data_IF_213035053956
#
_entry.id   IF_213035053956
#
_cell.length_a   1.000
_cell.length_b   1.000
_cell.length_c   1.000
_cell.angle_alpha   90.00
_cell.angle_beta   90.00
_cell.angle_gamma   90.00
#
_symmetry.space_group_name_H-M   'P 1'
#
loop_
_entity.id
_entity.type
_entity.pdbx_description
1 polymer ?
#
# COMPACT_ATOMS: atom_id res chain seq x y z
N UNK A 1 -3.75 -0.73 10.57
CA UNK A 1 -1.62 -0.98 10.36
C UNK A 1 -1.66 0.45 9.17
N UNK A 2 -0.33 0.86 9.94
CA UNK A 2 0.61 1.85 8.94
C UNK A 2 1.20 1.02 7.94
N UNK A 3 1.97 1.84 7.24
CA UNK A 3 2.52 1.96 6.08
C UNK A 3 3.86 0.91 6.52
N UNK A 4 4.73 1.41 7.19
CA UNK A 4 6.02 0.59 7.31
C UNK A 4 5.69 -0.91 8.40
N UNK A 5 4.46 -0.80 8.43
CA UNK A 5 4.58 -2.18 9.20
C UNK A 5 4.11 -3.44 8.08
N UNK A 6 2.70 -2.78 7.07
CA UNK A 6 2.67 -3.04 6.41
C UNK A 6 3.92 -4.09 5.31
N UNK A 7 4.57 -3.24 5.17
CA UNK A 7 5.88 -3.42 4.02
C UNK A 7 6.98 -4.73 4.66
N UNK A 8 7.18 -4.15 5.95
CA UNK A 8 7.80 -5.67 6.83
C UNK A 8 7.10 -6.58 6.82
N UNK A 9 5.41 -6.53 6.65
CA UNK A 9 4.90 -7.96 6.98
C UNK A 9 4.52 -8.72 5.36
N UNK A 10 4.23 -7.78 4.44
CA UNK A 10 5.00 -8.25 2.76
C UNK A 10 6.33 -8.89 2.61
N UNK A 11 7.17 -8.57 3.13
CA UNK A 11 8.50 -8.88 3.68
C UNK A 11 9.11 -10.05 4.08
N UNK A 12 8.05 -10.64 4.83
CA UNK A 12 8.05 -11.86 5.85
C UNK A 12 7.61 -13.03 4.79
N UNK A 13 6.90 -12.58 3.59
CA UNK A 13 6.12 -13.86 2.98
C UNK A 13 7.29 -14.48 1.93
N UNK A 14 7.21 -16.02 2.57
CA UNK A 14 7.85 -16.43 1.56
C UNK A 14 9.67 -16.12 1.27
N UNK A 15 10.11 -16.16 2.55
CA UNK A 15 11.56 -15.55 2.49
C UNK A 15 11.87 -14.62 2.02
N UNK A 16 11.08 -13.13 2.30
CA UNK A 16 11.27 -12.10 1.43
C UNK A 16 10.91 -11.90 -0.10
N UNK A 17 9.84 -12.94 -0.41
CA UNK A 17 9.43 -12.90 -2.25
C UNK A 17 9.20 -11.74 -2.47
N UNK A 18 8.17 -11.42 -1.82
CA UNK A 18 7.42 -10.39 -1.68
C UNK A 18 7.72 -9.12 -1.37
N UNK A 19 7.44 -7.72 -1.90
CA UNK A 19 7.87 -6.45 -1.54
C UNK A 19 7.39 -5.21 -1.67
N UNK A 20 6.14 -4.49 -0.64
CA UNK A 20 5.29 -3.39 -1.06
C UNK A 20 6.27 -2.08 -1.25
N UNK A 21 5.76 -1.18 -1.90
CA UNK A 21 6.07 -0.24 -2.62
C UNK A 21 5.38 1.16 -2.80
N UNK A 22 5.16 2.22 -1.38
CA UNK A 22 4.43 2.90 -1.85
C UNK A 22 5.11 4.41 -2.78
N UNK A 23 3.71 4.34 -3.75
CA UNK A 23 4.07 5.51 -4.60
C UNK A 23 3.83 7.08 -3.82
N UNK A 24 4.89 7.67 -3.33
CA UNK A 24 5.03 8.93 -2.59
C UNK A 24 4.97 9.79 -4.38
N UNK A 25 4.08 10.90 -4.44
CA UNK A 25 3.65 11.85 -4.99
C UNK A 25 5.02 12.37 -5.13
N UNK A 26 5.82 12.38 -6.02
CA UNK A 26 6.77 14.09 -7.05
C UNK A 26 6.23 14.66 -7.70
N UNK A 27 6.08 16.03 -7.28
CA UNK A 27 5.70 17.09 -8.12
C UNK A 27 4.65 17.30 -9.21
N UNK A 28 4.92 16.22 -10.24
CA UNK A 28 3.72 16.19 -11.27
C UNK A 28 2.34 15.94 -11.32
N UNK A 29 1.57 15.98 -12.15
CA UNK A 29 0.25 16.18 -12.11
C UNK A 29 0.03 14.41 -12.26
N UNK A 30 0.74 13.78 -13.05
CA UNK A 30 0.69 12.57 -13.53
C UNK A 30 0.94 11.46 -12.16
N UNK A 31 1.08 12.15 -11.58
CA UNK A 31 2.09 11.45 -10.06
C UNK A 31 0.71 11.51 -8.61
N UNK A 32 -0.15 12.71 -9.35
CA UNK A 32 -1.12 13.16 -8.44
C UNK A 32 -2.35 11.94 -8.23
N UNK A 33 -2.56 11.43 -9.45
CA UNK A 33 -3.12 10.44 -9.86
C UNK A 33 -2.84 8.80 -8.96
N UNK A 34 -1.87 8.22 -9.16
CA UNK A 34 -1.43 7.54 -8.58
C UNK A 34 -0.70 8.03 -7.06
N UNK A 35 -1.25 9.09 -6.29
CA UNK A 35 -0.38 9.30 -4.97
C UNK A 35 -0.92 8.62 -3.96
N UNK A 36 -0.18 8.46 -3.14
CA UNK A 36 -0.31 7.07 -1.45
C UNK A 36 -0.80 5.76 -2.46
N UNK A 37 -0.56 5.05 -3.60
CA UNK A 37 -1.06 4.04 -4.14
C UNK A 37 0.59 2.87 -3.46
N UNK A 38 -0.15 1.66 -3.11
CA UNK A 38 0.90 0.96 -2.64
C UNK A 38 0.95 -0.48 -3.56
N UNK A 39 2.07 -0.97 -4.06
CA UNK A 39 2.09 -1.78 -4.86
C UNK A 39 2.79 -3.22 -4.52
N UNK A 40 2.40 -4.15 -4.57
CA UNK A 40 2.77 -5.74 -4.09
C UNK A 40 3.40 -5.90 -5.39
N UNK A 41 4.92 -6.24 -5.29
CA UNK A 41 5.87 -6.92 -6.21
C UNK A 41 5.96 -7.96 -5.74
N UNK A 42 5.92 -9.12 -7.20
CA UNK A 42 6.38 -10.91 -6.38
C UNK A 42 7.71 -10.74 -7.12
N UNK A 43 9.16 -10.78 -6.44
CA UNK A 43 10.41 -10.70 -6.72
C UNK A 43 10.50 -11.89 -7.60
N UNK A 44 10.34 -13.18 -7.24
CA UNK A 44 10.46 -14.43 -8.25
C UNK A 44 10.02 -14.04 -9.33
N UNK A 45 8.70 -13.49 -9.65
CA UNK A 45 7.98 -13.84 -10.76
C UNK A 45 8.55 -12.49 -11.60
N UNK A 46 9.08 -11.05 -11.13
CA UNK A 46 9.30 -10.38 -11.55
C UNK A 46 8.14 -9.51 -11.81
N UNK A 47 7.22 -9.37 -11.21
CA UNK A 47 5.66 -8.63 -11.70
C UNK A 47 4.70 -8.39 -10.38
N UNK A 48 3.95 -7.51 -10.85
CA UNK A 48 2.96 -7.34 -9.83
C UNK A 48 2.48 -7.98 -8.98
N UNK A 49 2.11 -8.20 -8.36
CA UNK A 49 0.86 -9.11 -7.69
C UNK A 49 -0.37 -8.23 -7.40
N UNK A 50 -0.14 -7.35 -6.82
CA UNK A 50 -1.35 -6.35 -6.45
C UNK A 50 -1.09 -4.56 -6.15
N UNK A 51 -2.37 -3.97 -6.80
CA UNK A 51 -2.22 -2.47 -6.57
C UNK A 51 -3.39 -2.32 -5.56
N UNK A 52 -2.88 -1.42 -4.26
CA UNK A 52 -4.11 -0.53 -3.20
C UNK A 52 -3.85 0.66 -3.48
N UNK A 53 -5.29 1.01 -4.18
CA UNK A 53 -5.44 2.40 -3.87
C UNK A 53 -4.83 3.58 -2.75
N UNK A 54 -3.87 4.61 -3.13
CA UNK A 54 -4.04 5.25 -1.71
C UNK A 54 -5.65 6.01 -0.94
N UNK A 55 -6.35 6.91 -1.52
CA UNK A 55 -7.66 7.57 -1.45
C UNK A 55 -8.59 6.11 -1.44
N UNK A 56 -9.16 5.28 -2.17
CA UNK A 56 -9.52 4.43 -1.81
C UNK A 56 -9.41 3.37 -1.44
N UNK A 57 -10.58 2.34 -0.81
CA UNK A 57 -10.55 0.86 -0.25
C UNK A 57 -10.46 -0.11 -1.46
N UNK A 58 -10.08 -0.17 -2.46
CA UNK A 58 -10.14 -0.58 -3.27
C UNK A 58 -8.75 -1.24 -3.67
N UNK A 59 -8.37 -2.97 -4.06
CA UNK A 59 -7.51 -3.65 -4.47
C UNK A 59 -7.49 -4.33 -5.67
N UNK A 60 -6.48 -4.08 -6.33
CA UNK A 60 -6.99 -4.71 -7.94
C UNK A 60 -5.50 -6.07 -7.51
N UNK A 61 -6.50 -7.41 -7.81
CA UNK A 61 -5.03 -8.64 -8.01
C UNK A 61 -4.90 -8.77 -9.16
N UNK A 62 -3.96 -8.59 -9.58
CA UNK A 62 -3.03 -9.05 -10.85
C UNK A 62 -2.77 -10.58 -11.31
N UNK A 63 -1.93 -11.17 -9.74
CA UNK A 63 -1.93 -12.46 -9.48
C UNK A 63 -2.76 -13.55 -8.97
N UNK A 64 -3.86 -14.38 -9.83
CA UNK A 64 -4.45 -15.13 -9.55
C UNK A 64 -4.17 -16.41 -8.28
N UNK A 65 -2.83 -16.75 -8.46
CA UNK A 65 -1.66 -17.84 -7.89
C UNK A 65 -1.24 -16.82 -5.88
N UNK A 66 -1.87 -15.79 -5.94
CA UNK A 66 -1.63 -15.29 -5.17
C UNK A 66 -1.69 -16.27 -3.59
N UNK A 67 -0.49 -15.94 -2.53
CA UNK A 67 -1.00 -16.61 -1.55
C UNK A 67 -2.34 -16.04 -0.46
N UNK A 68 -2.86 -17.06 -0.16
CA UNK A 68 -4.29 -16.59 0.39
C UNK A 68 -4.30 -15.60 1.74
N UNK A 69 -2.87 -16.09 2.55
CA UNK A 69 -2.74 -14.80 3.67
C UNK A 69 -1.94 -13.96 3.41
N UNK A 70 -1.45 -13.48 2.08
CA UNK A 70 -0.62 -12.38 1.65
C UNK A 70 -1.74 -11.78 1.09
N UNK A 71 -3.10 -12.11 0.21
CA UNK A 71 -3.93 -11.59 -0.34
C UNK A 71 -4.94 -10.98 1.26
N UNK A 72 -5.23 -11.61 2.17
CA UNK A 72 -5.84 -11.50 3.34
C UNK A 72 -5.18 -10.12 4.15
N UNK A 73 -3.91 -9.76 4.36
CA UNK A 73 -2.92 -9.00 4.72
C UNK A 73 -2.96 -7.92 3.65
N UNK A 74 -3.07 -7.75 2.29
CA UNK A 74 -3.25 -6.59 1.42
C UNK A 74 -4.49 -5.88 1.57
N UNK A 75 -6.12 -7.16 1.82
CA UNK A 75 -6.81 -6.45 2.02
C UNK A 75 -7.29 -5.81 3.20
N UNK A 76 -6.86 -6.37 4.37
CA UNK A 76 -6.18 -5.71 5.90
C UNK A 76 -6.00 -4.57 5.90
N UNK A 77 -5.11 -4.14 4.75
CA UNK A 77 -4.31 -3.09 4.68
C UNK A 77 -5.32 -1.79 3.99
N UNK A 78 -5.65 -2.70 2.66
CA UNK A 78 -6.12 -1.37 2.12
C UNK A 78 -7.38 -0.95 2.39
N UNK A 79 -8.69 -1.98 3.60
CA UNK A 79 -9.59 -1.28 4.65
C UNK A 79 -9.26 -0.23 5.63
N UNK A 80 -7.73 -0.62 6.02
CA UNK A 80 -7.37 0.28 7.31
C UNK A 80 -7.64 1.80 7.28
N UNK A 81 -8.09 2.40 8.14
CA UNK A 81 -8.38 3.63 8.02
C UNK A 81 -7.47 4.87 7.15
N UNK A 82 -7.27 5.51 5.84
CA UNK A 82 -6.49 6.40 5.46
C UNK A 82 -5.58 7.24 6.48
N UNK A 83 -6.16 8.07 7.26
CA UNK A 83 -5.64 8.64 8.28
C UNK A 83 -4.21 7.73 9.05
N UNK A 84 -4.39 6.44 9.32
CA UNK A 84 -3.40 5.06 9.59
C UNK A 84 -2.33 4.51 8.87
N UNK A 85 -3.28 4.54 7.71
CA UNK A 85 -2.35 4.13 6.85
C UNK A 85 -1.06 5.18 6.28
N UNK A 86 -1.72 6.71 6.37
CA UNK A 86 -0.58 7.65 5.73
C UNK A 86 0.06 8.64 7.73
N UNK A 87 0.15 7.40 8.09
CA UNK A 87 0.42 8.39 9.81
C UNK A 87 1.55 8.48 9.79
N UNK A 88 2.68 7.67 8.71
CA UNK A 88 4.67 7.81 8.68
C UNK A 88 4.42 8.71 7.89
N UNK A 89 3.31 9.70 6.67
CA UNK A 89 3.91 10.65 5.99
C UNK A 89 3.08 12.01 6.58
N UNK A 90 2.16 12.01 7.39
CA UNK A 90 1.50 13.49 7.77
C UNK A 90 2.81 13.61 8.61
N UNK A 91 3.30 14.63 8.74
CA UNK A 91 3.95 15.68 10.01
C UNK A 91 2.83 15.91 10.78
N UNK A 92 3.07 15.83 11.78
CA UNK A 92 2.31 16.17 13.10
C UNK A 92 1.67 17.90 13.30
N UNK A 93 2.61 18.91 12.41
CA UNK A 93 2.24 19.95 12.24
C UNK A 93 1.17 20.22 11.94
N UNK A 94 0.00 19.60 10.86
CA UNK A 94 -0.83 19.58 10.27
C UNK A 94 -2.02 19.02 9.90
N UNK A 95 -2.95 18.74 11.43
CA UNK A 95 -3.54 18.75 11.76
C UNK A 95 -5.11 19.91 11.39
N UNK A 96 -5.13 20.18 10.19
CA UNK A 96 -5.63 21.50 9.90
C UNK A 96 -7.02 20.67 9.14
N UNK A 97 -8.20 20.48 10.02
CA UNK A 97 -9.13 20.57 9.66
C UNK A 97 -9.83 19.77 8.33
N UNK A 98 -9.80 17.89 8.56
CA UNK A 98 -10.80 17.66 7.98
C UNK A 98 -12.15 17.91 8.25
N UNK A 99 -13.22 19.02 7.35
CA UNK A 99 -14.11 19.31 7.48
C UNK A 99 -15.09 18.73 8.37
N UNK A 100 -15.43 18.83 9.25
CA UNK A 100 -17.15 18.65 10.06
C UNK A 100 -18.18 18.06 8.66
#
# INVERSE_FOLDING_TARGET
MKYIDFEKNVAGFEDGRYEARLDRAKQNVENYMHKNHVHVFDKKKKKEAATINGLARNVTYQDLGLLTKLGELITEYAYTPIKERMADEISDDKNYNIMK
#
